data_IF_333669637960
#
_entry.id   IF_333669637960
#
_cell.length_a   1.000
_cell.length_b   1.000
_cell.length_c   1.000
_cell.angle_alpha   90.00
_cell.angle_beta   90.00
_cell.angle_gamma   90.00
#
_symmetry.space_group_name_H-M   'P 1'
#
loop_
_entity.id
_entity.type
_entity.pdbx_description
1 polymer ?
#
# COMPACT_ATOMS: atom_id res chain seq x y z
N UNK A 1 22.76 -7.64 -5.31
CA UNK A 1 23.46 -7.88 -6.38
C UNK A 1 22.73 -8.95 -7.34
N UNK A 2 22.58 -8.26 -8.24
CA UNK A 2 21.45 -8.79 -9.07
C UNK A 2 22.05 -7.92 -10.54
N UNK A 3 22.83 -8.78 -11.42
CA UNK A 3 23.61 -8.21 -12.59
C UNK A 3 22.67 -7.63 -13.49
N UNK A 4 22.35 -6.46 -13.67
CA UNK A 4 21.53 -6.26 -14.90
C UNK A 4 23.00 -5.44 -16.00
N UNK A 5 23.29 -5.83 -17.35
CA UNK A 5 24.47 -5.99 -17.37
C UNK A 5 24.28 -4.23 -18.35
N UNK A 6 25.01 -3.52 -17.43
CA UNK A 6 25.25 -2.44 -18.14
C UNK A 6 26.83 -2.29 -18.76
N UNK A 7 26.53 -2.60 -20.04
CA UNK A 7 27.65 -1.69 -21.74
C UNK A 7 26.80 -2.03 -22.36
N UNK A 8 27.44 -1.22 -23.76
CA UNK A 8 27.61 -0.53 -24.90
C UNK A 8 26.59 -0.73 -25.78
N UNK A 9 26.56 0.82 -26.58
CA UNK A 9 25.89 1.08 -27.34
C UNK A 9 25.79 0.17 -28.78
N UNK A 10 26.21 -1.16 -29.07
CA UNK A 10 26.91 -1.91 -30.22
C UNK A 10 26.53 -3.07 -30.37
N UNK A 11 25.68 -3.81 -29.78
CA UNK A 11 25.42 -5.26 -29.86
C UNK A 11 24.03 -5.23 -30.08
N UNK A 12 23.52 -4.45 -30.98
CA UNK A 12 21.55 -4.58 -30.88
C UNK A 12 21.41 -5.65 -31.54
N UNK A 13 21.99 -6.34 -32.05
CA UNK A 13 21.66 -7.31 -33.11
C UNK A 13 21.40 -8.69 -33.05
N UNK A 14 22.41 -9.54 -31.99
CA UNK A 14 22.42 -10.83 -32.44
C UNK A 14 21.44 -11.95 -31.52
N UNK A 15 21.84 -10.67 -30.03
CA UNK A 15 21.20 -11.30 -28.83
C UNK A 15 19.99 -11.06 -27.85
N UNK A 16 19.28 -11.10 -28.50
CA UNK A 16 17.18 -10.80 -28.42
C UNK A 16 17.39 -10.15 -26.69
N UNK A 17 17.06 -8.36 -26.99
CA UNK A 17 17.21 -7.68 -25.34
C UNK A 17 16.39 -8.36 -24.61
N UNK A 18 16.60 -9.18 -23.83
CA UNK A 18 14.95 -9.38 -22.88
C UNK A 18 15.14 -8.00 -21.89
N UNK A 19 14.10 -7.52 -22.15
CA UNK A 19 13.77 -6.55 -21.11
C UNK A 19 13.79 -6.89 -19.56
N UNK A 20 15.00 -6.61 -18.73
CA UNK A 20 14.74 -6.97 -17.36
C UNK A 20 13.33 -6.33 -16.73
N UNK A 21 12.37 -7.11 -16.47
CA UNK A 21 11.01 -6.59 -15.74
C UNK A 21 11.50 -6.42 -14.52
N UNK A 22 11.42 -5.19 -14.52
CA UNK A 22 11.72 -4.08 -12.88
C UNK A 22 11.11 -5.32 -11.72
N UNK A 23 11.32 -5.84 -11.04
CA UNK A 23 10.85 -6.47 -10.00
C UNK A 23 11.02 -5.88 -8.85
N UNK A 24 10.52 -5.26 -7.86
CA UNK A 24 10.38 -4.64 -6.81
C UNK A 24 10.25 -5.50 -5.76
N UNK A 25 10.76 -5.01 -4.60
CA UNK A 25 10.26 -5.90 -3.30
C UNK A 25 9.00 -4.93 -2.00
N UNK A 26 8.13 -5.39 -2.22
CA UNK A 26 7.35 -4.72 -1.27
C UNK A 26 7.41 -5.19 0.02
N UNK A 27 6.59 -4.39 1.23
CA UNK A 27 5.72 -5.22 2.37
C UNK A 27 4.76 -5.71 1.92
N UNK A 28 4.59 -6.83 2.85
CA UNK A 28 3.66 -7.73 3.13
C UNK A 28 3.00 -7.88 4.12
N UNK A 29 1.83 -7.83 4.10
CA UNK A 29 1.64 -7.88 5.54
C UNK A 29 -0.77 -7.85 5.66
N UNK A 30 -0.99 -8.27 6.50
CA UNK A 30 -2.39 -7.95 6.84
C UNK A 30 -2.70 -7.54 8.18
N UNK A 31 -3.93 -6.39 8.57
CA UNK A 31 -4.01 -6.22 9.84
C UNK A 31 -5.60 -6.44 10.44
N UNK A 32 -6.41 -6.55 11.07
CA UNK A 32 -7.77 -6.81 11.18
C UNK A 32 -7.58 -6.46 13.24
N UNK A 33 -8.08 -5.26 13.16
CA UNK A 33 -8.31 -4.87 14.58
C UNK A 33 -9.68 -4.57 15.26
N UNK A 34 -10.56 -5.07 15.58
CA UNK A 34 -11.84 -4.96 16.17
C UNK A 34 -11.74 -3.64 17.64
N UNK A 35 -11.72 -3.07 18.08
CA UNK A 35 -11.47 -2.14 19.22
C UNK A 35 -12.65 -1.23 19.31
N UNK A 36 -12.55 -0.26 20.15
CA UNK A 36 -13.13 1.44 20.31
C UNK A 36 -12.36 2.04 20.04
N UNK A 37 -12.48 3.63 19.52
CA UNK A 37 -11.65 4.58 19.03
C UNK A 37 -10.92 4.38 18.41
N UNK A 38 -10.86 3.28 17.48
CA UNK A 38 -9.96 3.27 16.18
C UNK A 38 -9.68 4.41 15.67
N UNK A 39 -10.77 5.13 14.85
CA UNK A 39 -11.35 6.29 14.89
C UNK A 39 -10.31 7.61 14.97
N UNK A 40 -10.00 7.86 16.47
CA UNK A 40 -9.63 8.61 16.97
C UNK A 40 -7.92 8.26 17.96
N UNK A 41 -7.54 6.90 17.90
CA UNK A 41 -6.91 6.53 18.71
C UNK A 41 -6.02 6.15 17.27
N UNK A 42 -4.74 6.82 17.03
CA UNK A 42 -3.89 5.83 16.24
C UNK A 42 -3.26 4.29 16.42
N UNK A 43 -3.48 3.49 16.04
CA UNK A 43 -2.93 1.91 16.05
C UNK A 43 -1.50 1.78 15.32
N UNK A 44 -0.51 1.12 15.65
CA UNK A 44 0.83 0.71 14.70
C UNK A 44 0.24 -0.59 13.71
N UNK A 45 0.75 -0.25 12.88
CA UNK A 45 0.14 -0.95 11.56
C UNK A 45 1.31 -1.96 10.83
N UNK A 46 1.98 -2.71 11.48
CA UNK A 46 2.97 -3.32 11.16
C UNK A 46 2.76 -4.20 9.61
N UNK A 47 3.94 -4.73 8.82
CA UNK A 47 4.25 -5.23 8.02
C UNK A 47 4.62 -6.65 8.29
N UNK A 48 3.78 -8.08 8.07
CA UNK A 48 4.30 -9.00 8.53
C UNK A 48 5.55 -9.89 7.92
N UNK A 49 6.22 -9.40 6.85
CA UNK A 49 6.87 -9.75 5.85
C UNK A 49 7.31 -8.58 4.56
N UNK A 50 8.25 -9.24 3.48
CA UNK A 50 8.33 -8.81 2.26
C UNK A 50 8.22 -9.42 1.19
N UNK A 51 7.80 -9.02 0.13
CA UNK A 51 7.44 -9.76 -1.20
C UNK A 51 7.95 -9.57 -2.58
N UNK A 52 8.57 -10.03 -3.39
CA UNK A 52 8.55 -9.62 -4.75
C UNK A 52 7.23 -9.46 -5.82
N UNK A 53 7.47 -8.62 -6.08
CA UNK A 53 6.60 -8.09 -7.14
C UNK A 53 6.42 -8.67 -8.85
N UNK A 54 5.28 -9.24 -9.27
CA UNK A 54 5.57 -9.90 -11.03
C UNK A 54 5.59 -8.64 -12.02
N UNK A 55 5.60 -9.01 -13.22
CA UNK A 55 5.54 -8.40 -14.10
C UNK A 55 4.55 -7.19 -13.89
N UNK A 56 5.39 -5.81 -14.45
CA UNK A 56 4.76 -4.80 -14.15
C UNK A 56 3.49 -3.91 -13.24
N UNK A 57 4.28 -4.75 -11.73
CA UNK A 57 3.61 -4.59 -10.33
C UNK A 57 3.93 -4.16 -9.94
N UNK A 58 3.09 -2.91 -9.13
CA UNK A 58 4.28 -2.11 -8.04
C UNK A 58 3.80 -2.29 -6.51
N UNK A 59 4.09 -1.66 -5.18
CA UNK A 59 3.30 -2.02 -4.06
C UNK A 59 2.49 -1.30 -3.70
N UNK A 60 1.45 -2.15 -2.85
CA UNK A 60 0.00 -0.70 -2.57
C UNK A 60 0.15 -1.41 -0.97
N UNK A 61 -0.11 -0.33 -0.55
CA UNK A 61 -1.33 -0.42 1.02
C UNK A 61 -2.75 0.18 1.03
N UNK A 62 -3.28 -0.39 1.47
CA UNK A 62 -4.93 -0.03 1.80
C UNK A 62 -5.15 -0.16 3.13
N UNK A 63 -5.64 0.99 3.65
CA UNK A 63 -6.27 1.01 4.99
C UNK A 63 -8.05 1.26 5.12
N UNK A 64 -8.47 0.60 5.63
CA UNK A 64 -10.04 0.64 5.90
C UNK A 64 -10.36 0.84 7.13
N UNK A 65 -11.33 1.85 7.46
CA UNK A 65 -11.95 2.10 8.74
C UNK A 65 -12.91 1.82 8.77
N UNK A 66 -13.95 1.13 9.47
CA UNK A 66 -15.67 1.48 9.64
C UNK A 66 -15.46 1.55 10.45
N UNK A 67 -16.41 3.30 11.37
CA UNK A 67 -16.97 2.97 12.73
C UNK A 67 -18.37 2.97 12.52
N UNK A 68 -18.85 2.76 14.25
CA UNK A 68 -20.25 2.86 14.52
C UNK A 68 -20.32 3.22 15.86
N UNK A 69 -19.73 4.21 16.00
CA UNK A 69 -19.61 4.83 17.85
C UNK A 69 -19.03 4.12 18.49
N UNK A 70 -19.57 3.04 19.23
CA UNK A 70 -18.97 2.47 19.90
C UNK A 70 -17.69 1.58 20.00
N UNK A 71 -17.77 0.73 18.90
CA UNK A 71 -16.56 -0.12 18.07
C UNK A 71 -16.57 0.34 16.91
N UNK A 72 -15.35 -0.08 16.52
CA UNK A 72 -14.19 0.09 15.26
C UNK A 72 -14.03 -1.18 14.67
N UNK A 73 -13.32 -1.10 13.48
CA UNK A 73 -12.72 -2.07 12.77
C UNK A 73 -11.73 -1.30 11.64
N UNK A 74 -10.49 -1.59 11.71
CA UNK A 74 -9.63 -1.39 11.03
C UNK A 74 -9.09 -2.46 9.94
N UNK A 75 -8.94 -2.47 8.93
CA UNK A 75 -8.44 -3.54 8.08
C UNK A 75 -7.08 -3.19 7.06
N UNK A 76 -5.97 -3.52 7.13
CA UNK A 76 -5.20 -3.02 6.77
C UNK A 76 -4.40 -4.37 5.89
N UNK A 77 -3.80 -4.40 4.03
CA UNK A 77 -3.38 -4.77 3.39
C UNK A 77 -2.37 -4.29 2.96
N UNK A 78 -1.05 -4.73 2.98
CA UNK A 78 0.16 -4.33 1.95
C UNK A 78 0.76 -5.58 1.42
N UNK A 79 1.20 -4.77 0.06
CA UNK A 79 1.15 -5.94 -1.08
C UNK A 79 1.99 -5.58 -2.41
N UNK A 80 1.94 -6.49 -3.09
CA UNK A 80 2.09 -6.20 -4.66
C UNK A 80 0.31 -5.37 -5.08
N UNK A 81 0.57 -4.57 -6.18
CA UNK A 81 -1.01 -4.30 -7.24
C UNK A 81 -1.38 -5.24 -7.84
N UNK A 82 -2.34 -4.77 -8.85
CA UNK A 82 -2.81 -5.38 -10.09
C UNK A 82 -1.59 -4.57 -10.89
N UNK A 83 -1.33 -5.75 -11.72
CA UNK A 83 -0.06 -5.03 -12.67
C UNK A 83 -0.75 -4.04 -13.70
N UNK A 84 0.07 -2.96 -14.14
CA UNK A 84 -0.14 -1.55 -14.87
C UNK A 84 -1.46 -0.53 -13.56
N UNK A 85 -0.76 -0.49 -12.66
CA UNK A 85 -1.34 0.15 -11.29
C UNK A 85 -0.37 1.31 -11.48
N UNK A 86 -0.70 2.59 -11.12
CA UNK A 86 0.43 3.54 -11.12
C UNK A 86 0.28 4.49 -10.06
N UNK A 87 1.29 5.12 -9.52
CA UNK A 87 1.58 5.93 -8.13
C UNK A 87 0.74 6.89 -8.29
N UNK A 88 0.22 7.04 -7.01
CA UNK A 88 -0.91 7.67 -6.40
C UNK A 88 -1.13 7.33 -4.96
N UNK A 89 -1.94 8.43 -4.39
CA UNK A 89 -2.17 7.89 -2.80
C UNK A 89 -3.38 9.42 -2.35
N UNK A 90 -4.29 8.59 -1.83
CA UNK A 90 -5.68 8.90 -1.82
C UNK A 90 -6.14 8.66 -0.08
N UNK A 91 -7.33 9.52 0.50
CA UNK A 91 -7.69 9.18 1.35
C UNK A 91 -9.08 9.43 0.75
N UNK A 92 -10.28 8.51 0.76
CA UNK A 92 -11.70 8.72 0.92
C UNK A 92 -12.76 8.12 1.86
N UNK A 93 -13.60 9.19 1.86
CA UNK A 93 -14.32 9.27 2.83
C UNK A 93 -15.79 8.69 2.31
N UNK A 94 -15.98 6.92 2.70
CA UNK A 94 -16.82 6.50 1.91
C UNK A 94 -18.22 7.27 2.79
N UNK A 95 -18.28 7.22 4.16
CA UNK A 95 -19.40 7.83 4.77
C UNK A 95 -19.28 8.47 6.08
N UNK A 96 -20.07 9.12 5.87
CA UNK A 96 -19.87 10.13 7.28
C UNK A 96 -20.93 10.68 7.72
N UNK A 97 -22.16 10.05 8.12
CA UNK A 97 -23.08 10.23 8.98
C UNK A 97 -23.33 10.14 10.27
N UNK A 98 -24.39 10.24 10.82
CA UNK A 98 -25.05 9.94 12.65
C UNK A 98 -24.71 8.53 13.05
N UNK A 99 -24.25 7.70 12.37
CA UNK A 99 -24.47 5.89 12.56
C UNK A 99 -23.29 5.48 12.38
N UNK A 100 -22.75 4.89 11.27
CA UNK A 100 -21.58 5.17 10.65
C UNK A 100 -20.55 5.97 9.55
N UNK A 101 -19.24 5.95 10.09
CA UNK A 101 -18.02 6.61 9.17
C UNK A 101 -17.50 5.65 8.62
N UNK A 102 -17.01 5.84 7.23
CA UNK A 102 -16.35 4.64 6.34
C UNK A 102 -15.24 5.11 6.03
N UNK A 103 -14.32 4.89 5.93
CA UNK A 103 -13.10 5.86 4.95
C UNK A 103 -11.72 4.67 4.82
N UNK A 104 -11.16 5.32 3.85
CA UNK A 104 -10.07 4.48 3.09
C UNK A 104 -8.69 5.13 3.21
N UNK A 105 -7.50 4.81 3.48
CA UNK A 105 -6.39 5.24 2.47
C UNK A 105 -5.97 4.40 2.28
N UNK A 106 -5.46 4.68 0.84
CA UNK A 106 -4.74 3.75 -0.45
C UNK A 106 -3.44 4.48 -0.63
N UNK A 107 -2.55 3.65 -0.84
CA UNK A 107 -1.05 4.28 -1.63
C UNK A 107 -0.35 3.09 -2.48
N UNK A 108 -0.43 3.53 -3.71
CA UNK A 108 0.76 2.85 -4.90
C UNK A 108 1.86 3.75 -5.11
N UNK A 109 3.20 3.22 -5.14
CA UNK A 109 3.91 3.70 -5.29
C UNK A 109 5.13 2.44 -5.33
N UNK A 110 5.98 2.90 -6.82
CA UNK A 110 6.80 2.69 -7.52
C UNK A 110 8.65 2.93 -7.22
N UNK A 111 9.06 2.03 -6.07
CA UNK A 111 10.36 1.58 -5.91
C UNK A 111 10.13 1.01 -4.29
N UNK A 112 11.49 0.29 -4.22
CA UNK A 112 11.22 -0.92 -2.92
C UNK A 112 11.07 -0.36 -1.85
N UNK A 113 10.06 -1.20 -1.27
CA UNK A 113 10.08 -1.10 0.10
C UNK A 113 8.81 -0.11 0.29
N UNK A 114 8.29 0.87 -0.97
CA UNK A 114 8.24 2.19 -0.73
C UNK A 114 6.40 2.22 0.25
N UNK A 115 5.30 0.75 0.13
CA UNK A 115 4.59 0.78 0.98
C UNK A 115 4.56 0.93 2.69
N UNK A 116 5.28 1.35 3.55
CA UNK A 116 6.04 1.79 4.71
C UNK A 116 5.27 2.10 5.56
N UNK A 117 3.75 2.54 5.37
CA UNK A 117 3.05 3.37 6.50
C UNK A 117 2.92 2.32 7.52
N UNK A 118 3.47 2.73 9.02
CA UNK A 118 3.46 1.94 10.01
C UNK A 118 2.43 2.21 11.10
N UNK A 119 1.66 3.45 11.05
CA UNK A 119 0.51 3.64 11.58
C UNK A 119 -0.56 3.83 10.59
N UNK A 120 -1.93 4.09 11.47
CA UNK A 120 -3.33 4.23 11.13
C UNK A 120 -3.52 5.63 11.05
N UNK A 121 -2.34 6.52 11.45
CA UNK A 121 -2.74 8.33 11.47
C UNK A 121 -2.61 8.38 10.03
N UNK A 122 -2.20 7.71 8.76
CA UNK A 122 -2.34 7.75 7.70
C UNK A 122 -3.50 7.94 6.87
N UNK A 123 -4.48 7.45 7.68
CA UNK A 123 -6.28 7.49 7.18
C UNK A 123 -6.99 8.88 8.69
N UNK A 124 -6.44 8.37 9.83
CA UNK A 124 -6.97 9.00 10.64
C UNK A 124 -6.82 10.92 10.42
N UNK A 125 -5.85 11.27 10.45
CA UNK A 125 -5.48 12.59 10.31
C UNK A 125 -5.97 13.44 9.09
N UNK A 126 -6.61 13.07 8.29
CA UNK A 126 -7.42 13.21 7.27
C UNK A 126 -9.36 13.07 7.35
N UNK A 127 -9.64 12.50 8.41
CA UNK A 127 -10.68 12.56 9.11
C UNK A 127 -10.87 13.84 9.63
N UNK A 128 -12.54 14.38 9.10
CA UNK A 128 -13.35 15.68 10.20
C UNK A 128 -13.11 14.91 11.91
N UNK A 129 -12.37 15.78 12.40
CA UNK A 129 -12.47 15.72 13.80
C UNK A 129 -14.08 15.76 14.00
N UNK A 130 -14.63 15.06 15.15
CA UNK A 130 -16.03 14.75 15.70
C UNK A 130 -16.81 16.27 16.34
#
# INVERSE_FOLDING_TARGET
>A
MSVCAIQSLLILFLLGFYPCLDTLTCHKGIMLKFDNNLAITPVEWFSLGTQKTDSREICQETLLLIDVGERSVLVGSKGSSSAGAQDSRAVTIHSQGSGVVAASYVQYCSSDLCNEANSSSVLLESLPLP
#
